data_IF_435355959873
#
_entry.id   IF_435355959873
#
_cell.length_a   1.000
_cell.length_b   1.000
_cell.length_c   1.000
_cell.angle_alpha   90.00
_cell.angle_beta   90.00
_cell.angle_gamma   90.00
#
_symmetry.space_group_name_H-M   'P 1'
#
loop_
_entity.id
_entity.type
_entity.pdbx_description
1 polymer ?
#
# COMPACT_ATOMS: atom_id res chain seq x y z
N UNK A 1 1.45 -18.72 3.49
CA UNK A 1 1.54 -17.47 3.02
C UNK A 1 0.54 -16.46 4.26
N UNK A 2 1.40 -15.28 4.44
CA UNK A 2 0.42 -14.93 6.19
C UNK A 2 -1.18 -14.37 5.69
N UNK A 3 -1.06 -14.11 4.31
CA UNK A 3 -2.74 -13.95 3.66
C UNK A 3 -3.18 -15.29 3.90
N UNK A 4 -2.77 -16.32 3.82
CA UNK A 4 -3.41 -18.04 3.47
C UNK A 4 -3.95 -18.37 5.42
N UNK A 5 -3.06 -17.68 6.07
CA UNK A 5 -3.44 -18.19 7.26
C UNK A 5 -4.16 -17.24 8.32
N UNK A 6 -4.40 -15.71 7.22
CA UNK A 6 -5.15 -14.81 7.70
C UNK A 6 -6.90 -15.23 7.52
N UNK A 7 -6.61 -15.43 5.87
CA UNK A 7 -7.87 -16.04 5.19
C UNK A 7 -8.54 -17.00 5.61
N UNK A 8 -8.09 -18.00 6.25
CA UNK A 8 -8.45 -19.53 6.85
C UNK A 8 -8.67 -19.29 8.84
N UNK A 9 -7.91 -17.73 9.59
CA UNK A 9 -8.60 -17.29 10.49
C UNK A 9 -10.01 -17.24 10.69
N UNK A 10 -10.49 -16.36 9.25
CA UNK A 10 -11.61 -15.80 9.18
C UNK A 10 -12.36 -16.77 8.67
N UNK A 11 -12.08 -17.86 7.76
CA UNK A 11 -13.02 -18.68 7.93
C UNK A 11 -13.42 -19.36 8.83
N UNK A 12 -12.41 -19.76 9.43
CA UNK A 12 -12.30 -20.40 11.03
C UNK A 12 -13.97 -19.76 12.05
N UNK A 13 -13.20 -18.43 12.02
CA UNK A 13 -14.43 -17.35 12.57
C UNK A 13 -15.93 -17.46 11.74
N UNK A 14 -15.89 -17.33 10.61
CA UNK A 14 -17.05 -17.05 10.10
C UNK A 14 -18.23 -18.87 10.41
N UNK A 15 -17.60 -19.99 10.07
CA UNK A 15 -17.68 -21.27 10.63
C UNK A 15 -18.48 -21.30 11.81
N UNK A 16 -17.55 -20.29 13.00
CA UNK A 16 -17.68 -20.81 14.14
C UNK A 16 -19.27 -20.12 14.86
N UNK A 17 -19.46 -18.76 14.14
CA UNK A 17 -20.74 -18.15 13.92
C UNK A 17 -21.65 -18.55 13.28
N UNK A 18 -21.57 -19.83 12.19
CA UNK A 18 -22.67 -19.80 11.56
C UNK A 18 -22.96 -19.03 10.25
N UNK A 19 -22.28 -18.33 9.74
CA UNK A 19 -21.81 -17.21 8.73
C UNK A 19 -21.50 -18.00 7.81
N UNK A 20 -22.06 -17.61 5.95
CA UNK A 20 -21.75 -17.94 4.81
C UNK A 20 -20.46 -17.44 4.59
N UNK A 21 -19.70 -19.07 4.46
CA UNK A 21 -18.04 -18.55 4.06
C UNK A 21 -17.75 -19.29 2.82
N UNK A 22 -18.45 -20.00 1.88
CA UNK A 22 -18.00 -20.72 0.68
C UNK A 22 -19.37 -20.16 0.02
N UNK A 23 -19.12 -19.73 -1.67
CA UNK A 23 -19.69 -19.83 -2.23
C UNK A 23 -19.83 -20.53 -3.82
N UNK A 24 -20.70 -20.46 -4.04
CA UNK A 24 -20.73 -21.43 -5.54
C UNK A 24 -20.70 -20.46 -7.31
N UNK A 25 -20.52 -21.05 -7.65
CA UNK A 25 -21.01 -20.45 -9.22
C UNK A 25 -22.33 -20.31 -9.45
N UNK A 26 -23.27 -20.51 -9.01
CA UNK A 26 -24.86 -20.46 -8.90
C UNK A 26 -25.58 -19.62 -7.65
N UNK A 27 -24.67 -19.17 -6.91
CA UNK A 27 -25.28 -17.89 -5.80
C UNK A 27 -25.78 -16.99 -6.77
N UNK A 28 -26.72 -16.74 -5.81
CA UNK A 28 -27.61 -15.29 -6.52
C UNK A 28 -27.06 -14.20 -5.84
N UNK A 29 -27.19 -12.92 -6.57
CA UNK A 29 -26.56 -11.90 -6.14
C UNK A 29 -26.60 -11.47 -5.00
N UNK A 30 -27.90 -11.55 -3.79
CA UNK A 30 -28.36 -11.59 -2.85
C UNK A 30 -27.25 -12.12 -1.95
N UNK A 31 -27.22 -13.78 -2.05
CA UNK A 31 -26.26 -14.75 -1.61
C UNK A 31 -24.45 -13.99 -1.91
N UNK A 32 -24.65 -14.02 -2.64
CA UNK A 32 -22.88 -13.66 -2.68
C UNK A 32 -23.17 -12.31 -1.99
N UNK A 33 -23.59 -11.21 -2.02
CA UNK A 33 -23.50 -10.10 -1.34
C UNK A 33 -23.90 -10.70 0.65
N UNK A 34 -24.20 -11.20 0.61
CA UNK A 34 -24.14 -11.93 1.98
C UNK A 34 -23.54 -12.43 2.74
N UNK A 35 -22.73 -12.93 1.70
CA UNK A 35 -21.17 -14.21 2.28
C UNK A 35 -20.26 -12.56 2.10
N UNK A 36 -19.93 -12.13 1.41
CA UNK A 36 -18.89 -10.89 0.63
C UNK A 36 -19.03 -9.80 2.09
N UNK A 37 -20.73 -9.49 2.51
CA UNK A 37 -20.78 -8.65 3.83
C UNK A 37 -20.37 -9.74 5.01
N UNK A 38 -20.79 -10.92 4.74
CA UNK A 38 -20.15 -11.93 5.96
C UNK A 38 -18.72 -11.61 6.20
N UNK A 39 -17.96 -12.11 4.95
CA UNK A 39 -16.32 -12.01 4.75
C UNK A 39 -15.80 -10.54 5.33
N UNK A 40 -16.14 -9.62 4.80
CA UNK A 40 -15.66 -8.07 5.55
C UNK A 40 -15.74 -8.35 6.90
N UNK A 41 -17.17 -8.95 7.30
CA UNK A 41 -17.28 -8.45 8.98
C UNK A 41 -16.19 -9.73 9.72
N UNK A 42 -15.81 -10.19 9.27
CA UNK A 42 -14.92 -11.78 9.86
C UNK A 42 -13.64 -11.03 9.35
N UNK A 43 -13.71 -10.58 8.47
CA UNK A 43 -11.90 -10.32 8.51
C UNK A 43 -11.81 -9.03 9.47
N UNK A 44 -12.84 -8.17 9.67
CA UNK A 44 -12.38 -6.86 10.88
C UNK A 44 -12.12 -7.54 12.30
N UNK A 45 -13.06 -8.45 12.23
CA UNK A 45 -12.62 -9.60 13.84
C UNK A 45 -11.18 -9.93 14.04
N UNK A 46 -11.56 -10.71 13.02
CA UNK A 46 -9.66 -11.82 12.70
C UNK A 46 -8.62 -10.74 13.17
N UNK A 47 -8.79 -9.79 12.28
CA UNK A 47 -7.67 -8.31 12.34
C UNK A 47 -7.93 -7.28 13.87
N UNK A 48 -8.81 -7.37 14.07
CA UNK A 48 -9.05 -7.19 15.88
C UNK A 48 -8.10 -7.40 16.53
N UNK A 49 -8.70 -9.40 16.61
CA UNK A 49 -7.82 -10.18 17.09
C UNK A 49 -6.52 -10.18 17.59
N UNK A 50 -5.80 -10.67 16.07
CA UNK A 50 -4.43 -10.26 15.64
C UNK A 50 -3.58 -9.29 15.94
N UNK A 51 -4.16 -8.05 16.07
CA UNK A 51 -4.04 -6.76 16.50
C UNK A 51 -3.77 -7.07 17.96
N UNK A 52 -4.43 -7.54 18.74
CA UNK A 52 -4.01 -7.84 20.16
C UNK A 52 -3.55 -8.74 20.32
N UNK A 53 -3.53 -9.61 19.43
CA UNK A 53 -2.17 -10.55 19.79
C UNK A 53 -0.99 -10.32 19.47
N UNK A 54 -0.70 -9.00 18.96
CA UNK A 54 0.87 -8.25 18.53
C UNK A 54 1.75 -8.95 17.39
N UNK A 55 0.27 -9.64 16.44
CA UNK A 55 0.79 -10.20 15.20
C UNK A 55 1.35 -9.53 14.16
N UNK A 56 2.11 -8.49 14.34
CA UNK A 56 1.83 -7.23 13.49
C UNK A 56 2.94 -7.69 12.64
N UNK A 57 3.92 -8.90 12.17
CA UNK A 57 5.04 -9.34 11.04
C UNK A 57 3.86 -10.00 10.27
N UNK A 58 2.91 -11.00 10.77
CA UNK A 58 1.99 -11.29 9.69
C UNK A 58 0.80 -10.22 9.10
N UNK A 59 0.50 -9.59 10.01
CA UNK A 59 -0.60 -8.57 9.32
C UNK A 59 0.22 -7.51 8.11
N UNK A 60 0.85 -6.82 8.74
CA UNK A 60 1.98 -6.35 7.75
C UNK A 60 2.34 -6.93 6.17
N UNK A 61 2.95 -7.89 6.55
CA UNK A 61 2.95 -9.54 5.72
C UNK A 61 1.51 -9.17 5.10
N UNK A 62 0.09 -9.34 5.45
CA UNK A 62 -1.02 -9.35 4.69
C UNK A 62 -1.01 -8.11 3.70
N UNK A 63 -1.05 -7.14 4.74
CA UNK A 63 -1.29 -5.72 3.97
C UNK A 63 -0.14 -5.61 2.69
N UNK A 64 0.97 -5.67 2.47
CA UNK A 64 2.08 -6.11 1.34
C UNK A 64 1.62 -6.92 0.20
N UNK A 65 1.00 -7.83 0.87
CA UNK A 65 0.35 -8.79 -0.39
C UNK A 65 -0.43 -8.54 -1.65
N UNK A 66 -0.92 -7.30 -1.21
CA UNK A 66 -2.17 -6.89 -2.21
C UNK A 66 -3.47 -7.81 -2.37
N UNK A 67 -3.56 -8.70 -1.50
CA UNK A 67 -4.99 -9.75 -1.65
C UNK A 67 -6.25 -9.09 -1.13
N UNK A 68 -5.78 -7.80 -0.21
CA UNK A 68 -7.02 -7.07 0.80
C UNK A 68 -7.06 -5.88 -0.07
N UNK A 69 -8.18 -5.33 0.48
CA UNK A 69 -8.43 -3.75 0.22
C UNK A 69 -7.64 -2.80 1.05
N UNK A 70 -7.38 -1.67 1.09
CA UNK A 70 -6.16 -0.76 1.67
C UNK A 70 -7.38 -0.56 3.01
N UNK A 71 -8.70 -0.44 2.84
CA UNK A 71 -9.57 -0.36 4.17
C UNK A 71 -9.75 -1.74 5.11
N UNK A 72 -9.50 -2.67 4.64
CA UNK A 72 -9.84 -4.42 4.94
C UNK A 72 -8.19 -4.50 6.53
N UNK A 73 -7.76 -4.05 5.38
CA UNK A 73 -6.35 -4.20 6.57
C UNK A 73 -5.33 -3.30 7.01
N UNK A 74 -4.57 -2.48 5.76
CA UNK A 74 -3.59 -1.32 5.50
C UNK A 74 -4.21 -0.39 6.59
N UNK A 75 -5.30 -0.17 6.44
CA UNK A 75 -5.70 1.33 7.08
C UNK A 75 -5.50 1.20 8.62
N UNK A 76 -6.92 0.63 8.97
CA UNK A 76 -7.02 0.06 10.46
C UNK A 76 -5.74 -0.35 10.90
N UNK A 77 -5.05 -0.97 10.59
CA UNK A 77 -3.52 -1.26 11.19
C UNK A 77 -2.58 0.05 11.10
N UNK A 78 -2.68 0.23 10.13
CA UNK A 78 -1.93 1.63 10.29
C UNK A 78 -2.32 2.90 11.76
N UNK A 79 -3.65 3.28 11.57
CA UNK A 79 -4.43 3.82 12.61
C UNK A 79 -4.39 3.50 13.70
N UNK A 80 -3.79 2.08 14.22
CA UNK A 80 -3.63 1.13 15.76
C UNK A 80 -2.07 1.39 15.70
N UNK A 81 -1.35 1.32 15.19
CA UNK A 81 0.35 2.10 15.28
C UNK A 81 0.27 3.02 15.65
N UNK A 82 -0.45 4.28 14.50
CA UNK A 82 -0.78 5.66 14.97
C UNK A 82 -0.73 6.05 16.46
N UNK A 83 -2.29 5.31 17.00
CA UNK A 83 -2.91 5.85 18.06
C UNK A 83 -2.15 5.14 19.44
N UNK A 84 -0.97 3.81 18.95
CA UNK A 84 -0.10 3.14 20.46
C UNK A 84 0.98 4.01 19.99
N UNK A 85 1.40 4.64 19.41
CA UNK A 85 2.78 5.50 19.27
C UNK A 85 3.86 4.32 18.61
N UNK A 86 2.97 3.39 17.65
CA UNK A 86 3.97 2.14 16.85
C UNK A 86 4.82 2.67 16.19
N UNK A 87 5.85 3.42 16.08
CA UNK A 87 6.84 4.05 15.34
C UNK A 87 7.46 3.13 14.52
N UNK A 88 8.16 1.98 14.67
CA UNK A 88 9.07 0.80 14.00
C UNK A 88 8.06 0.00 13.29
N UNK A 89 6.73 -0.28 13.54
CA UNK A 89 5.99 -1.21 13.20
C UNK A 89 4.99 -0.49 11.93
N UNK A 90 5.35 1.11 12.07
CA UNK A 90 4.28 2.08 11.08
C UNK A 90 5.56 2.04 9.93
N UNK A 91 6.98 2.41 10.33
CA UNK A 91 7.43 2.43 9.52
C UNK A 91 7.84 1.17 8.41
N UNK A 92 7.70 0.01 8.71
CA UNK A 92 7.53 -1.01 8.00
C UNK A 92 6.54 -1.77 7.46
N UNK A 93 5.46 -0.94 7.60
CA UNK A 93 3.86 -1.10 7.25
C UNK A 93 4.04 -0.12 5.86
N UNK A 94 4.77 0.86 6.38
CA UNK A 94 4.36 2.28 5.00
C UNK A 94 5.77 2.03 4.10
N UNK A 95 6.75 2.16 4.58
CA UNK A 95 8.07 2.44 3.75
C UNK A 95 8.40 1.00 2.28
N UNK A 96 7.74 -0.07 2.67
CA UNK A 96 8.07 -0.85 1.76
C UNK A 96 7.04 -0.53 -0.09
N UNK A 97 5.93 0.26 0.37
CA UNK A 97 5.23 0.72 -0.62
C UNK A 97 5.46 1.69 -1.46
N UNK A 98 6.20 2.53 -0.63
CA UNK A 98 7.04 3.90 -1.49
C UNK A 98 8.02 3.37 -1.88
N UNK A 99 8.89 2.54 -1.46
CA UNK A 99 10.38 1.99 -1.86
C UNK A 99 9.63 1.50 -3.48
N UNK A 100 8.54 0.37 -3.54
CA UNK A 100 8.58 -0.15 -4.81
C UNK A 100 7.86 0.79 -5.74
N UNK A 101 7.09 1.38 -5.14
CA UNK A 101 6.37 2.53 -6.03
C UNK A 101 7.86 3.54 -6.77
N UNK A 102 8.47 3.98 -6.13
CA UNK A 102 9.79 4.89 -6.46
C UNK A 102 10.62 3.98 -7.39
N UNK A 103 11.20 2.63 -6.57
CA UNK A 103 11.95 1.70 -7.35
C UNK A 103 11.26 1.27 -9.00
N UNK A 104 9.83 1.29 -9.36
CA UNK A 104 9.42 0.75 -10.31
C UNK A 104 9.75 1.96 -11.29
N UNK A 105 9.53 3.46 -10.68
CA UNK A 105 9.42 4.39 -11.02
C UNK A 105 10.67 4.72 -12.25
N UNK A 106 11.72 4.76 -10.98
CA UNK A 106 13.41 4.27 -11.40
C UNK A 106 13.52 3.46 -12.68
N UNK A 107 13.14 2.58 -12.31
CA UNK A 107 13.20 1.12 -13.66
C UNK A 107 12.74 1.85 -14.98
N UNK A 108 11.77 2.25 -14.71
CA UNK A 108 11.02 3.19 -16.12
C UNK A 108 11.62 4.32 -16.79
N UNK A 109 12.07 4.80 -15.84
CA UNK A 109 12.92 6.37 -16.32
C UNK A 109 14.21 5.68 -16.91
N UNK A 110 14.60 4.41 -16.34
CA UNK A 110 16.26 4.35 -16.23
C UNK A 110 15.47 3.70 -18.66
N UNK A 111 14.90 2.77 -18.80
CA UNK A 111 14.26 2.44 -19.73
C UNK A 111 13.99 3.21 -20.62
N UNK A 112 13.59 4.32 -20.26
CA UNK A 112 13.34 5.38 -21.34
C UNK A 112 14.07 6.16 -21.73
N UNK A 113 15.71 6.61 -20.68
CA UNK A 113 16.45 6.95 -21.32
C UNK A 113 17.18 6.13 -21.70
N UNK A 114 17.63 4.92 -21.57
CA UNK A 114 18.15 3.94 -22.42
C UNK A 114 17.65 3.93 -24.27
N UNK A 115 16.26 4.12 -24.34
CA UNK A 115 15.44 3.96 -26.04
C UNK A 115 15.48 5.40 -26.43
N UNK A 116 15.25 6.13 -25.69
CA UNK A 116 15.26 8.06 -25.82
C UNK A 116 16.09 9.24 -25.71
N UNK A 117 17.37 8.39 -25.07
CA UNK A 117 18.26 9.31 -24.85
C UNK A 117 18.05 10.38 -23.51
N UNK A 118 16.95 11.04 -23.69
CA UNK A 118 16.51 12.12 -22.70
C UNK A 118 14.94 11.89 -22.19
N UNK A 119 14.52 12.17 -21.33
CA UNK A 119 13.46 12.48 -20.48
C UNK A 119 12.65 13.15 -20.30
N UNK A 120 11.64 13.41 -20.96
CA UNK A 120 10.52 14.49 -21.10
C UNK A 120 9.55 14.59 -20.11
N UNK A 121 10.58 15.80 -18.48
CA UNK A 121 9.64 15.68 -17.66
C UNK A 121 8.72 16.88 -17.42
N UNK A 122 8.30 17.34 -18.83
CA UNK A 122 7.22 18.14 -18.62
C UNK A 122 5.95 17.21 -18.98
N UNK A 123 6.13 16.51 -20.17
CA UNK A 123 4.82 15.75 -20.79
C UNK A 123 4.64 14.71 -19.41
N UNK A 124 5.40 14.00 -18.71
CA UNK A 124 5.51 13.24 -17.62
C UNK A 124 4.25 13.82 -16.47
N UNK A 125 4.76 14.83 -16.11
CA UNK A 125 4.16 16.03 -15.28
C UNK A 125 2.73 16.27 -15.37
N UNK A 126 2.69 16.75 -16.85
CA UNK A 126 0.77 16.52 -17.62
C UNK A 126 0.14 15.57 -17.82
N UNK A 127 0.97 14.54 -17.47
CA UNK A 127 -0.21 13.39 -17.72
C UNK A 127 -1.42 12.94 -16.78
N UNK A 128 -2.40 12.83 -17.51
CA UNK A 128 -3.68 12.76 -16.35
C UNK A 128 -3.89 11.38 -16.45
N UNK A 129 -2.98 10.80 -15.18
CA UNK A 129 -2.89 9.68 -14.71
C UNK A 129 -4.10 8.75 -14.59
N UNK A 130 -4.86 9.19 -14.56
CA UNK A 130 -6.83 8.43 -13.97
C UNK A 130 -7.00 8.28 -15.35
N UNK A 131 -6.85 8.77 -16.66
CA UNK A 131 -7.10 9.07 -18.40
C UNK A 131 -6.13 7.70 -18.50
N UNK A 132 -4.72 7.93 -18.37
CA UNK A 132 -4.12 6.83 -18.65
C UNK A 132 -4.25 5.91 -18.34
N UNK A 133 -4.88 5.52 -16.75
CA UNK A 133 -4.63 4.22 -16.05
C UNK A 133 -5.90 3.39 -16.85
N UNK A 134 -7.25 4.12 -17.25
CA UNK A 134 -8.42 3.81 -17.61
C UNK A 134 -8.17 3.44 -19.16
N UNK A 135 -7.01 4.25 -19.82
CA UNK A 135 -6.52 3.65 -21.29
C UNK A 135 -5.83 2.52 -21.87
N UNK A 136 -5.88 2.18 -22.59
CA UNK A 136 -5.41 0.66 -23.58
C UNK A 136 -3.77 0.64 -23.78
N UNK A 137 -3.45 2.10 -24.10
CA UNK A 137 -2.12 3.11 -24.56
C UNK A 137 -0.87 3.11 -23.31
N UNK A 138 -0.32 1.88 -23.99
CA UNK A 138 0.47 1.77 -22.81
C UNK A 138 1.88 2.94 -23.40
N UNK A 139 2.68 3.63 -22.36
CA UNK A 139 3.97 4.71 -22.60
C UNK A 139 5.08 4.60 -21.44
N UNK A 140 6.28 4.64 -21.93
CA UNK A 140 7.12 4.56 -20.30
C UNK A 140 6.74 5.78 -19.77
N UNK A 141 6.65 7.06 -20.37
CA UNK A 141 5.95 8.31 -19.88
C UNK A 141 4.82 8.41 -18.97
N UNK A 142 4.07 7.69 -19.43
CA UNK A 142 2.40 7.65 -18.72
C UNK A 142 2.85 6.58 -17.91
N UNK A 143 3.17 5.47 -17.94
CA UNK A 143 4.21 4.38 -16.54
C UNK A 143 4.82 5.02 -15.60
N UNK A 144 5.71 6.06 -15.94
CA UNK A 144 6.60 6.44 -14.42
C UNK A 144 5.58 7.92 -14.01
N UNK A 145 4.59 8.93 -14.80
CA UNK A 145 3.52 9.33 -13.87
C UNK A 145 2.59 8.28 -13.52
N UNK A 146 2.10 7.44 -13.76
CA UNK A 146 1.51 6.15 -12.47
C UNK A 146 2.06 6.01 -11.86
N UNK A 147 3.24 5.77 -11.40
CA UNK A 147 4.14 5.17 -10.45
C UNK A 147 4.97 6.31 -9.39
N UNK A 148 4.90 7.40 -10.12
CA UNK A 148 5.13 8.51 -9.46
C UNK A 148 4.03 8.94 -9.00
N UNK A 149 2.73 9.27 -9.13
CA UNK A 149 1.36 9.70 -8.42
C UNK A 149 1.31 8.98 -7.49
N UNK A 150 1.24 7.29 -7.66
CA UNK A 150 1.22 6.19 -6.55
C UNK A 150 2.42 6.55 -5.30
N UNK A 151 3.43 6.66 -5.68
CA UNK A 151 4.65 6.63 -4.91
C UNK A 151 4.16 8.39 -3.73
N UNK A 152 3.86 9.55 -4.38
CA UNK A 152 3.36 10.37 -3.75
C UNK A 152 2.13 10.52 -3.01
N UNK A 153 1.56 9.21 -3.20
CA UNK A 153 0.04 9.31 -2.50
C UNK A 153 0.33 8.55 -1.61
N UNK A 154 1.58 7.59 -1.58
CA UNK A 154 1.95 7.01 -0.29
C UNK A 154 3.00 7.61 0.47
N UNK A 155 3.58 8.18 -0.17
CA UNK A 155 4.34 9.47 1.00
C UNK A 155 3.52 10.39 1.58
N UNK A 156 2.84 10.90 1.09
CA UNK A 156 1.84 11.53 1.43
C UNK A 156 0.71 11.30 3.06
N UNK A 157 0.39 10.36 2.82
CA UNK A 157 -0.32 9.19 3.38
C UNK A 157 0.38 8.98 4.79
N UNK A 158 1.59 8.46 4.69
CA UNK A 158 2.31 8.09 5.27
C UNK A 158 3.11 9.12 6.17
N UNK A 159 3.37 10.44 5.65
CA UNK A 159 3.87 12.04 6.24
C UNK A 159 2.96 12.58 7.20
N UNK A 160 1.17 12.20 7.31
CA UNK A 160 -0.02 12.22 7.82
C UNK A 160 0.32 11.50 9.30
N UNK A 161 0.70 10.48 8.97
CA UNK A 161 0.67 9.22 10.07
C UNK A 161 1.86 9.85 10.62
N UNK A 162 2.99 9.91 10.23
CA UNK A 162 4.21 10.21 11.28
C UNK A 162 4.06 12.06 11.86
N UNK A 163 3.12 12.92 11.47
CA UNK A 163 2.94 13.90 12.28
C UNK A 163 1.95 13.62 13.63
N UNK A 164 0.89 12.38 13.23
CA UNK A 164 -0.18 12.42 13.99
C UNK A 164 0.59 11.50 15.51
N UNK A 165 1.78 10.74 15.39
CA UNK A 165 2.35 9.87 15.78
C UNK A 165 3.44 10.51 16.78
N UNK A 166 3.71 12.07 16.03
CA UNK A 166 4.97 12.73 16.55
C UNK A 166 6.44 12.47 16.50
N UNK A 167 6.35 11.36 15.12
CA UNK A 167 7.83 11.13 14.62
C UNK A 167 8.73 12.32 15.07
N UNK A 168 9.98 11.53 15.05
CA UNK A 168 11.11 12.62 15.24
C UNK A 168 11.03 14.12 13.97
N UNK A 169 11.72 15.18 14.08
CA UNK A 169 11.35 16.21 12.81
C UNK A 169 12.34 15.49 11.67
N UNK A 170 13.55 15.24 12.48
CA UNK A 170 14.76 15.23 11.30
C UNK A 170 13.99 14.00 10.19
N UNK A 171 13.35 12.64 10.77
CA UNK A 171 12.69 11.89 10.17
C UNK A 171 11.76 12.70 8.97
N UNK A 172 10.63 12.75 9.41
CA UNK A 172 9.47 13.87 9.36
C UNK A 172 10.24 14.82 8.14
N UNK A 173 11.45 15.49 8.20
CA UNK A 173 12.14 16.08 6.94
C UNK A 173 12.61 15.36 5.95
N UNK A 174 13.20 13.71 6.53
CA UNK A 174 14.01 13.11 5.29
C UNK A 174 12.40 12.77 4.63
N UNK A 175 11.15 12.54 4.81
CA UNK A 175 10.22 11.93 4.26
C UNK A 175 9.28 13.49 3.41
N UNK A 176 9.74 14.46 3.80
CA UNK A 176 9.71 15.75 2.81
C UNK A 176 10.62 15.60 1.24
N UNK A 177 11.60 15.75 1.70
CA UNK A 177 12.63 15.53 1.04
C UNK A 177 12.72 14.50 0.01
N UNK A 178 11.94 13.28 0.03
CA UNK A 178 11.32 12.30 -0.27
C UNK A 178 10.20 12.77 -1.17
N UNK A 179 9.70 13.10 -0.99
CA UNK A 179 8.16 13.57 -1.63
C UNK A 179 8.27 14.86 -2.58
N UNK A 180 9.63 15.79 -2.45
CA UNK A 180 10.19 16.84 -3.06
C UNK A 180 10.38 16.22 -4.22
N UNK A 181 11.40 15.57 -4.23
CA UNK A 181 12.50 14.36 -4.75
C UNK A 181 12.06 13.62 -6.17
N UNK A 182 10.46 12.81 -5.41
CA UNK A 182 9.66 12.17 -6.53
C UNK A 182 8.81 12.64 -7.14
N UNK A 183 7.95 14.21 -6.57
CA UNK A 183 7.74 14.67 -7.28
C UNK A 183 8.58 15.98 -8.30
N UNK A 184 9.44 15.88 -8.33
CA UNK A 184 10.61 16.73 -9.12
C UNK A 184 11.09 15.27 -10.53
N UNK A 185 10.98 14.57 -9.73
CA UNK A 185 11.77 13.20 -10.94
C UNK A 185 13.36 13.38 -10.52
N UNK A 186 13.57 13.92 -9.62
CA UNK A 186 15.23 13.62 -9.13
C UNK A 186 15.66 12.74 -8.52
N UNK A 187 14.85 12.24 -7.55
CA UNK A 187 15.19 11.06 -6.77
C UNK A 187 16.26 10.01 -7.66
N UNK A 188 17.11 9.78 -6.62
CA UNK A 188 18.06 8.15 -6.88
C UNK A 188 17.80 6.98 -5.92
N UNK A 189 18.60 5.79 -6.72
CA UNK A 189 18.10 4.85 -5.97
C UNK A 189 19.06 4.74 -4.38
N UNK A 190 20.12 5.68 -4.31
CA UNK A 190 20.46 5.80 -3.24
C UNK A 190 19.74 6.69 -1.97
N UNK A 191 18.90 7.54 -2.60
CA UNK A 191 18.25 8.01 -1.34
C UNK A 191 16.58 7.70 -0.85
N UNK A 192 16.52 6.47 -1.58
CA UNK A 192 15.71 5.56 -0.98
C UNK A 192 16.26 4.19 0.22
N UNK A 193 17.74 4.57 0.43
CA UNK A 193 18.41 3.61 1.24
C UNK A 193 17.65 3.58 3.01
N UNK A 194 17.49 4.70 3.02
CA UNK A 194 17.19 5.17 4.30
C UNK A 194 15.25 4.59 4.79
N UNK A 195 14.69 3.98 3.95
CA UNK A 195 13.16 3.41 3.76
C UNK A 195 13.33 2.33 3.34
N UNK A 196 13.79 1.67 4.34
CA UNK A 196 14.32 -0.03 4.45
C UNK A 196 13.93 -0.73 5.34
N UNK A 197 13.53 0.20 6.27
CA UNK A 197 12.99 -0.48 7.50
C UNK A 197 12.77 -1.75 7.30
N UNK A 198 13.09 -2.83 8.86
CA UNK A 198 12.44 -3.83 8.80
C UNK A 198 12.43 -4.45 10.36
N UNK A 199 11.45 -5.19 10.68
CA UNK A 199 11.25 -5.52 12.16
C UNK A 199 11.97 -6.74 12.40
#
# INVERSE_FOLDING_TARGET
MSYTKFSKAVTKWLKANGLPCYGTAYDSPEETKARLDAWMRGSKEILRQWITDKRYRELISCAHGGWYQDDVIFEPLAEHFVANHLFDELRFLCERGIRFSAEDMLATIKSEKEEHGTLDIETIRSIDVPSYVSGRSYSHLGEIAKYRKRALDQIIRYAGYLEQIHAPAEYLEQVNVLQESVSDLTIKTKDLKPFRFRL
#
